data_IF_675518292696
#
_entry.id   IF_675518292696
#
_cell.length_a   1.000
_cell.length_b   1.000
_cell.length_c   1.000
_cell.angle_alpha   90.00
_cell.angle_beta   90.00
_cell.angle_gamma   90.00
#
_symmetry.space_group_name_H-M   'P 1'
#
loop_
_entity.id
_entity.type
_entity.pdbx_description
1 polymer ?
#
# COMPACT_ATOMS: atom_id res chain seq x y z
N UNK A 1 -7.64 19.67 -34.92
CA UNK A 1 -7.69 19.65 -33.54
C UNK A 1 -8.14 17.98 -32.70
N UNK A 2 -7.99 17.35 -31.80
CA UNK A 2 -9.00 16.31 -31.70
C UNK A 2 -9.56 16.22 -30.82
N UNK A 3 -10.50 15.36 -30.78
CA UNK A 3 -12.10 15.97 -30.25
C UNK A 3 -12.33 14.85 -29.25
N UNK A 4 -13.00 14.64 -28.64
CA UNK A 4 -13.77 13.51 -27.47
C UNK A 4 -14.71 13.13 -28.24
N UNK A 5 -15.31 12.03 -28.60
CA UNK A 5 -16.15 11.39 -28.84
C UNK A 5 -17.69 11.38 -27.79
N UNK A 6 -17.85 13.08 -27.15
CA UNK A 6 -19.17 13.17 -26.35
C UNK A 6 -20.06 14.21 -26.60
N UNK A 7 -21.68 14.13 -26.09
CA UNK A 7 -22.40 15.24 -26.62
C UNK A 7 -22.32 16.65 -26.04
N UNK A 8 -22.55 17.58 -27.22
CA UNK A 8 -22.09 18.76 -27.05
C UNK A 8 -22.24 19.88 -25.42
N UNK A 9 -23.62 19.04 -24.80
CA UNK A 9 -23.19 19.67 -23.63
C UNK A 9 -22.58 18.96 -22.47
N UNK A 10 -21.25 18.23 -22.66
CA UNK A 10 -20.68 17.84 -21.73
C UNK A 10 -19.26 18.61 -21.74
N UNK A 11 -19.63 19.41 -22.84
CA UNK A 11 -18.25 20.90 -23.16
C UNK A 11 -17.00 19.75 -23.68
N UNK A 12 -15.89 20.86 -23.54
CA UNK A 12 -14.91 20.19 -24.44
C UNK A 12 -13.34 20.12 -23.24
N UNK A 13 -13.98 20.74 -22.04
CA UNK A 13 -12.53 20.23 -20.97
C UNK A 13 -12.62 19.37 -19.86
N UNK A 14 -11.73 18.80 -19.92
CA UNK A 14 -11.83 17.59 -19.16
C UNK A 14 -10.90 17.07 -18.47
N UNK A 15 -10.04 18.22 -18.56
CA UNK A 15 -8.47 18.52 -17.33
C UNK A 15 -8.95 18.34 -15.98
N UNK A 16 -10.05 18.18 -15.29
CA UNK A 16 -9.95 17.48 -14.03
C UNK A 16 -10.79 16.56 -13.97
N UNK A 17 -11.22 15.53 -14.67
CA UNK A 17 -11.71 14.28 -15.14
C UNK A 17 -10.54 13.56 -14.45
N UNK A 18 -10.73 12.38 -13.74
CA UNK A 18 -9.90 11.19 -13.75
C UNK A 18 -8.84 10.43 -14.75
N UNK A 19 -7.74 10.18 -14.66
CA UNK A 19 -7.27 9.74 -15.62
C UNK A 19 -7.77 8.58 -16.71
N UNK A 20 -8.41 7.79 -15.63
CA UNK A 20 -9.71 6.46 -16.08
C UNK A 20 -10.64 7.25 -17.02
N UNK A 21 -10.86 8.17 -17.02
CA UNK A 21 -12.10 8.92 -17.53
C UNK A 21 -11.46 9.43 -18.42
N UNK A 22 -10.31 10.05 -18.70
CA UNK A 22 -9.76 10.75 -20.13
C UNK A 22 -9.14 9.86 -20.82
N UNK A 23 -8.00 8.78 -20.30
CA UNK A 23 -8.25 7.90 -21.16
C UNK A 23 -9.13 6.91 -21.97
N UNK A 24 -10.32 6.64 -21.06
CA UNK A 24 -11.58 5.66 -22.26
C UNK A 24 -12.63 7.02 -22.67
N UNK A 25 -13.33 7.27 -21.85
CA UNK A 25 -14.64 7.99 -22.16
C UNK A 25 -14.36 9.09 -23.10
N UNK A 26 -13.42 10.00 -22.45
CA UNK A 26 -13.21 11.28 -22.53
C UNK A 26 -11.94 11.62 -23.66
N UNK A 27 -11.32 10.62 -23.87
CA UNK A 27 -9.86 10.67 -25.04
C UNK A 27 -9.97 11.38 -25.67
N UNK A 28 -9.98 13.07 -26.22
CA UNK A 28 -9.21 13.25 -27.16
C UNK A 28 -8.79 13.22 -28.49
N UNK A 29 -9.14 11.86 -28.66
CA UNK A 29 -8.65 10.99 -30.05
C UNK A 29 -8.91 11.51 -31.86
N UNK A 30 -10.26 11.98 -31.67
CA UNK A 30 -11.29 11.37 -33.30
C UNK A 30 -10.38 12.72 -34.09
N UNK A 31 -10.24 12.93 -34.73
CA UNK A 31 -9.74 13.51 -36.14
C UNK A 31 -10.47 14.63 -36.56
N UNK A 32 -9.91 15.42 -37.17
CA UNK A 32 -10.59 16.38 -37.85
C UNK A 32 -10.25 16.92 -38.99
N UNK A 33 -10.83 16.83 -40.40
CA UNK A 33 -10.55 17.41 -41.51
C UNK A 33 -10.24 19.03 -41.10
N UNK A 34 -9.08 19.50 -41.77
CA UNK A 34 -8.58 20.43 -41.29
C UNK A 34 -9.14 21.98 -42.00
N UNK A 35 -9.47 21.66 -43.15
CA UNK A 35 -10.06 22.42 -44.74
C UNK A 35 -11.75 22.23 -44.17
N UNK A 36 -12.59 21.03 -44.40
CA UNK A 36 -13.74 20.75 -44.21
C UNK A 36 -14.33 21.17 -42.64
N UNK A 37 -13.86 21.13 -42.18
CA UNK A 37 -14.06 20.59 -40.12
C UNK A 37 -14.78 19.73 -40.19
N UNK A 38 -15.08 18.89 -41.05
CA UNK A 38 -15.83 17.22 -40.58
C UNK A 38 -14.60 16.68 -39.72
N UNK A 39 -15.83 16.05 -38.84
CA UNK A 39 -15.58 14.86 -37.70
C UNK A 39 -14.93 13.74 -38.50
N UNK A 40 -13.97 13.58 -37.97
CA UNK A 40 -13.29 11.79 -38.66
C UNK A 40 -13.18 10.93 -37.78
N UNK A 41 -13.73 9.31 -37.85
CA UNK A 41 -13.38 8.32 -37.12
C UNK A 41 -12.05 7.86 -37.19
N UNK A 42 -11.05 9.00 -37.45
CA UNK A 42 -10.01 8.45 -37.40
C UNK A 42 -8.65 8.61 -35.78
N UNK A 43 -7.71 8.19 -35.80
CA UNK A 43 -6.74 8.54 -34.73
C UNK A 43 -5.84 9.67 -35.55
N UNK A 44 -6.44 10.38 -36.50
CA UNK A 44 -5.40 11.55 -36.79
C UNK A 44 -5.94 12.81 -37.85
N UNK A 45 -5.55 13.97 -37.46
CA UNK A 45 -6.54 14.93 -38.44
C UNK A 45 -5.62 15.02 -40.22
N UNK A 46 -6.75 15.32 -40.92
CA UNK A 46 -6.36 15.67 -42.34
C UNK A 46 -5.90 17.05 -42.37
N UNK A 47 -4.62 17.22 -43.07
CA UNK A 47 -4.36 18.60 -43.53
C UNK A 47 -3.63 18.52 -44.70
N UNK A 48 -3.57 19.56 -45.61
CA UNK A 48 -3.05 19.43 -47.28
C UNK A 48 -1.55 20.60 -46.83
N UNK A 49 -1.18 19.84 -47.57
CA UNK A 49 0.24 20.22 -47.69
C UNK A 49 1.08 20.40 -48.78
N UNK A 50 1.86 21.45 -49.62
CA UNK A 50 2.42 21.28 -50.75
C UNK A 50 3.72 20.62 -50.42
N UNK A 51 3.94 19.44 -50.76
CA UNK A 51 5.19 18.45 -50.89
C UNK A 51 5.24 17.99 -52.38
N UNK A 52 6.45 17.14 -52.24
CA UNK A 52 7.20 16.33 -53.18
C UNK A 52 8.22 17.21 -54.54
N UNK A 53 8.92 17.01 -55.13
CA UNK A 53 9.70 17.56 -56.16
C UNK A 53 8.69 18.07 -57.30
N UNK A 54 7.58 17.78 -57.41
CA UNK A 54 6.70 18.70 -58.54
C UNK A 54 5.51 20.19 -57.82
N UNK A 55 5.65 20.16 -56.39
CA UNK A 55 5.64 21.22 -55.29
C UNK A 55 3.35 20.86 -55.95
N UNK A 56 3.12 19.33 -55.40
CA UNK A 56 1.74 19.67 -55.30
C UNK A 56 1.46 19.28 -54.01
N UNK A 57 -0.10 19.82 -53.90
CA UNK A 57 -1.01 19.67 -52.69
C UNK A 57 -1.15 18.58 -52.83
N UNK A 58 -1.20 17.83 -51.00
CA UNK A 58 -1.39 16.18 -50.86
C UNK A 58 -1.81 16.32 -49.57
N UNK A 59 -2.94 15.58 -49.59
CA UNK A 59 -3.12 14.85 -47.98
C UNK A 59 -1.70 14.62 -47.08
N UNK A 60 -1.60 15.06 -45.77
CA UNK A 60 -0.70 14.82 -45.17
C UNK A 60 -1.61 14.45 -43.41
N UNK A 61 -1.10 13.10 -43.10
CA UNK A 61 -1.85 12.94 -41.76
C UNK A 61 -1.10 13.47 -40.58
N UNK A 62 -1.60 14.04 -39.64
CA UNK A 62 -1.30 14.79 -38.45
C UNK A 62 -2.25 13.55 -37.62
N UNK A 63 -1.12 12.58 -36.76
CA UNK A 63 -1.26 11.67 -35.86
C UNK A 63 -0.92 13.29 -34.54
N UNK A 64 -2.46 12.46 -33.73
CA UNK A 64 -3.36 13.29 -32.24
C UNK A 64 -2.97 12.12 -31.10
N UNK A 65 -2.74 11.23 -31.36
CA UNK A 65 -2.39 10.25 -30.51
C UNK A 65 -0.99 10.57 -28.80
N UNK A 66 -0.50 11.60 -29.11
CA UNK A 66 0.52 11.60 -28.12
C UNK A 66 0.27 12.81 -27.66
N UNK A 67 -0.90 14.12 -27.99
CA UNK A 67 -1.38 14.65 -26.77
C UNK A 67 -2.62 14.24 -26.67
N UNK A 68 -3.40 13.27 -27.04
CA UNK A 68 -4.08 12.81 -26.13
C UNK A 68 -3.82 11.76 -24.80
N UNK A 69 -2.44 11.27 -25.33
CA UNK A 69 -2.03 10.48 -24.48
C UNK A 69 -1.37 11.44 -23.04
N UNK A 70 -0.52 12.38 -23.27
CA UNK A 70 -0.24 13.38 -22.68
C UNK A 70 -1.32 13.67 -21.88
N UNK A 71 -2.30 14.00 -22.27
CA UNK A 71 -3.57 14.60 -21.29
C UNK A 71 -3.83 13.53 -20.76
N UNK A 72 -4.32 12.66 -20.95
CA UNK A 72 -4.96 11.12 -20.00
C UNK A 72 -4.11 10.52 -19.03
N UNK A 73 -2.69 10.87 -18.79
CA UNK A 73 -1.29 10.56 -18.05
C UNK A 73 -1.45 11.53 -17.07
N UNK A 74 -2.03 13.04 -17.08
CA UNK A 74 -1.68 13.63 -16.24
C UNK A 74 -2.13 13.54 -14.88
N UNK A 75 -2.16 13.49 -13.73
CA UNK A 75 -2.76 13.25 -12.14
C UNK A 75 -3.07 14.97 -11.90
N UNK A 76 -4.60 14.95 -11.40
CA UNK A 76 -4.99 16.59 -10.73
C UNK A 76 -4.42 15.95 -9.45
N UNK A 77 -4.62 17.25 -8.07
CA UNK A 77 -4.49 17.40 -7.41
C UNK A 77 -6.02 16.70 -6.69
N UNK A 78 -6.46 16.82 -7.04
CA UNK A 78 -7.97 15.61 -6.28
C UNK A 78 -7.80 14.23 -6.71
N UNK A 79 -7.01 13.53 -7.58
CA UNK A 79 -6.85 12.25 -8.21
C UNK A 79 -5.40 12.00 -7.04
N UNK A 80 -4.52 13.00 -6.96
CA UNK A 80 -3.42 12.37 -6.01
C UNK A 80 -3.93 12.74 -4.66
N UNK A 81 -5.01 13.14 -3.97
CA UNK A 81 -5.45 13.56 -2.78
C UNK A 81 -6.63 12.05 -2.58
N UNK A 82 -7.11 11.89 -3.79
CA UNK A 82 -7.84 10.97 -3.29
C UNK A 82 -7.62 9.62 -2.73
N UNK A 83 -5.84 8.93 -4.35
CA UNK A 83 -4.98 8.05 -3.74
C UNK A 83 -4.29 7.86 -2.90
N UNK A 84 -4.02 9.25 -2.46
CA UNK A 84 -3.49 9.11 -0.84
C UNK A 84 -4.15 9.04 0.50
N UNK A 85 -5.84 9.66 0.07
CA UNK A 85 -6.71 9.03 1.15
C UNK A 85 -7.16 7.52 1.01
N UNK A 86 -7.03 6.95 -0.27
CA UNK A 86 -7.82 5.59 -0.20
C UNK A 86 -6.66 4.77 0.48
N UNK A 87 -5.25 5.07 0.31
CA UNK A 87 -4.49 4.27 1.07
C UNK A 87 -3.88 4.64 2.44
N UNK A 88 -4.06 5.34 2.78
CA UNK A 88 -4.61 5.78 4.60
C UNK A 88 -5.54 4.92 4.85
N UNK A 89 -6.64 4.92 4.44
CA UNK A 89 -7.68 4.18 4.94
C UNK A 89 -7.18 2.98 4.58
N UNK A 90 -7.10 2.12 3.44
CA UNK A 90 -6.23 0.36 3.65
C UNK A 90 -5.37 0.66 4.75
N UNK A 91 -4.33 1.45 4.96
CA UNK A 91 -3.67 1.19 6.02
C UNK A 91 -4.20 1.20 7.37
N UNK A 92 -5.06 2.09 7.36
CA UNK A 92 -6.14 2.56 9.33
C UNK A 92 -6.76 1.18 9.48
N UNK A 93 -7.28 0.65 8.08
CA UNK A 93 -8.46 -0.57 8.49
C UNK A 93 -7.23 -1.50 8.51
N UNK A 94 -6.54 -1.78 7.59
CA UNK A 94 -5.71 -3.50 8.71
C UNK A 94 -4.62 -2.79 9.58
N UNK A 95 -4.66 -1.71 10.13
CA UNK A 95 -4.11 -1.54 11.01
C UNK A 95 -4.87 -1.94 12.82
N UNK A 96 -6.17 -1.81 12.79
CA UNK A 96 -7.70 -2.56 13.13
C UNK A 96 -7.19 -3.88 13.36
N UNK A 97 -6.81 -4.16 12.56
CA UNK A 97 -7.07 -5.80 12.64
C UNK A 97 -6.01 -6.58 13.61
N UNK A 98 -6.72 -7.63 14.10
CA UNK A 98 -5.31 -8.60 14.86
C UNK A 98 -4.34 -8.96 14.38
N UNK A 99 -3.05 -8.85 14.56
CA UNK A 99 -1.71 -8.99 14.13
C UNK A 99 -1.26 -10.53 13.63
N UNK A 100 -2.02 -11.34 14.04
CA UNK A 100 -2.23 -12.56 13.94
C UNK A 100 -2.84 -13.29 12.81
N UNK A 101 -3.78 -12.01 12.07
CA UNK A 101 -4.75 -12.27 11.03
C UNK A 101 -3.90 -11.71 9.42
N UNK A 102 -2.96 -10.49 9.67
CA UNK A 102 -2.53 -9.56 8.87
C UNK A 102 -1.18 -9.83 8.55
N UNK A 103 -0.68 -10.11 6.70
CA UNK A 103 0.65 -9.28 6.52
C UNK A 103 0.27 -8.08 5.37
N UNK A 104 0.96 -7.33 5.98
CA UNK A 104 1.15 -6.07 5.01
C UNK A 104 2.53 -6.26 4.48
N UNK A 105 2.76 -5.94 3.60
CA UNK A 105 4.18 -5.26 2.72
C UNK A 105 4.16 -4.59 1.88
N UNK A 106 5.41 -3.53 2.00
CA UNK A 106 5.73 -2.55 0.80
C UNK A 106 6.27 -2.95 0.09
N UNK A 107 6.71 -2.31 -1.16
CA UNK A 107 7.06 -2.56 -2.52
C UNK A 107 7.59 -0.91 -3.06
N UNK A 108 8.42 -1.39 -3.67
CA UNK A 108 8.58 -0.14 -4.92
C UNK A 108 8.84 -0.68 -6.13
N UNK A 109 7.92 0.16 -7.49
CA UNK A 109 8.27 -0.54 -8.65
C UNK A 109 9.60 -0.12 -9.08
N UNK A 110 10.50 -0.90 -9.82
CA UNK A 110 11.75 -0.71 -10.35
C UNK A 110 11.69 -0.40 -11.49
N UNK A 111 10.60 -1.49 -12.04
CA UNK A 111 10.14 -1.02 -13.77
C UNK A 111 9.07 -0.55 -14.04
N UNK A 112 8.36 -0.43 -15.38
CA UNK A 112 6.93 -0.07 -15.77
C UNK A 112 5.74 -0.95 -14.84
N UNK A 113 5.14 -0.43 -14.58
CA UNK A 113 3.79 -1.19 -14.40
C UNK A 113 3.01 -0.96 -15.14
N UNK A 114 2.01 -2.52 -15.78
CA UNK A 114 1.02 -1.69 -16.41
C UNK A 114 0.07 -3.17 -15.96
N UNK A 115 -1.34 -3.12 -16.18
CA UNK A 115 -2.24 -3.62 -15.95
C UNK A 115 -3.23 -3.65 -16.46
N UNK A 116 -4.20 -4.34 -16.92
CA UNK A 116 -5.76 -4.24 -18.21
C UNK A 116 -5.44 -4.21 -19.50
N UNK A 117 -4.32 -4.06 -20.16
CA UNK A 117 -4.05 -4.93 -21.72
C UNK A 117 -4.89 -4.87 -22.58
N UNK A 118 -5.45 -6.19 -21.78
CA UNK A 118 -6.90 -6.77 -22.41
C UNK A 118 -7.84 -6.00 -22.59
N UNK A 119 -8.24 -4.98 -21.86
CA UNK A 119 -9.38 -4.22 -22.12
C UNK A 119 -9.69 -3.42 -23.33
N UNK A 120 -10.77 -3.32 -23.75
CA UNK A 120 -11.10 -2.57 -25.07
C UNK A 120 -10.76 -1.14 -25.17
N UNK A 121 -9.94 -0.43 -26.35
CA UNK A 121 -9.57 0.59 -26.18
C UNK A 121 -9.76 1.18 -27.29
N UNK A 122 -9.61 2.45 -27.69
CA UNK A 122 -9.85 2.79 -29.43
C UNK A 122 -8.17 2.90 -29.77
N UNK A 123 -6.89 2.58 -28.93
CA UNK A 123 -5.69 2.79 -29.18
C UNK A 123 -5.19 1.36 -28.91
N UNK A 124 -5.97 0.48 -29.38
CA UNK A 124 -5.98 -1.16 -29.37
C UNK A 124 -5.50 -1.61 -27.27
N UNK A 125 -4.73 -1.08 -26.68
CA UNK A 125 -4.04 -1.30 -25.77
C UNK A 125 -4.97 -0.96 -24.74
N UNK A 126 -5.85 -1.67 -23.82
CA UNK A 126 -6.80 -0.91 -22.59
C UNK A 126 -5.83 -0.88 -21.20
N UNK A 127 -6.05 -0.37 -20.11
CA UNK A 127 -5.27 -0.09 -19.00
C UNK A 127 -6.49 -0.13 -17.75
N UNK A 128 -6.71 -0.87 -16.62
CA UNK A 128 -6.79 -0.86 -15.67
C UNK A 128 -7.26 0.09 -14.34
N UNK A 129 -8.56 0.98 -14.40
CA UNK A 129 -8.73 1.82 -13.72
C UNK A 129 -9.99 1.43 -12.69
N UNK A 130 -9.65 1.72 -11.37
CA UNK A 130 -10.58 1.39 -10.29
C UNK A 130 -11.91 2.65 -10.56
N UNK A 131 -13.12 2.08 -10.64
CA UNK A 131 -14.36 2.66 -11.06
C UNK A 131 -15.10 3.25 -9.49
N UNK A 132 -15.72 4.02 -9.07
CA UNK A 132 -15.52 5.18 -10.42
C UNK A 132 -14.75 5.93 -9.57
N UNK A 133 -13.54 6.15 -9.30
CA UNK A 133 -12.50 6.91 -9.20
C UNK A 133 -11.45 7.24 -10.27
N UNK A 134 -11.51 5.99 -11.12
CA UNK A 134 -10.92 6.52 -12.32
C UNK A 134 -8.87 6.57 -12.22
N UNK A 135 -8.50 5.94 -11.13
CA UNK A 135 -7.23 5.53 -10.90
C UNK A 135 -6.43 4.23 -10.89
N UNK A 136 -5.06 4.46 -11.36
CA UNK A 136 -4.62 2.85 -11.75
C UNK A 136 -4.66 1.71 -10.52
N UNK A 137 -5.03 0.53 -10.64
CA UNK A 137 -5.07 -0.06 -9.68
C UNK A 137 -4.67 -1.84 -10.02
N UNK A 138 -3.77 -2.58 -8.90
CA UNK A 138 -3.62 -3.96 -9.33
C UNK A 138 -5.04 -4.71 -8.62
N UNK A 139 -5.22 -5.42 -9.18
CA UNK A 139 -6.66 -6.32 -9.16
C UNK A 139 -6.19 -7.10 -7.68
N UNK A 140 -6.50 -7.43 -7.10
CA UNK A 140 -6.71 -8.69 -5.44
C UNK A 140 -6.22 -10.27 -6.51
N UNK A 141 -7.53 -10.14 -7.23
CA UNK A 141 -7.04 -11.43 -8.08
C UNK A 141 -5.68 -11.87 -8.59
N UNK A 142 -5.06 -10.42 -9.29
CA UNK A 142 -3.59 -10.56 -9.67
C UNK A 142 -2.43 -10.82 -9.04
N UNK A 143 -2.78 -10.39 -7.72
CA UNK A 143 -1.90 -10.64 -6.38
C UNK A 143 -2.26 -11.88 -6.30
N UNK A 144 -3.10 -12.72 -5.94
CA UNK A 144 -3.64 -13.52 -5.19
C UNK A 144 -2.68 -14.97 -6.40
N UNK A 145 -2.84 -14.53 -8.04
CA UNK A 145 -3.02 -15.32 -9.05
C UNK A 145 -1.14 -15.29 -8.77
N UNK A 146 -0.52 -14.10 -9.29
CA UNK A 146 1.00 -14.41 -9.00
C UNK A 146 1.68 -15.12 -7.70
N UNK A 147 1.10 -14.79 -6.33
CA UNK A 147 1.48 -15.02 -5.25
C UNK A 147 1.34 -16.80 -5.30
N UNK A 148 0.08 -17.50 -6.07
CA UNK A 148 -0.03 -18.80 -5.67
C UNK A 148 1.33 -19.40 -6.93
N UNK A 149 1.11 -18.73 -8.15
CA UNK A 149 2.18 -18.94 -9.17
C UNK A 149 3.69 -18.84 -8.38
N UNK A 150 4.14 -18.10 -7.77
CA UNK A 150 5.25 -17.73 -6.91
C UNK A 150 5.43 -19.22 -5.65
N UNK A 151 5.08 -19.27 -5.41
CA UNK A 151 4.65 -20.25 -4.17
C UNK A 151 4.67 -21.78 -4.47
N UNK A 152 3.65 -22.15 -5.92
CA UNK A 152 4.27 -23.56 -6.76
C UNK A 152 5.84 -23.63 -7.59
N UNK A 153 6.34 -22.52 -7.61
CA UNK A 153 7.65 -22.48 -8.45
C UNK A 153 8.56 -22.69 -7.08
N UNK A 154 8.50 -21.96 -5.85
CA UNK A 154 9.21 -22.16 -4.56
C UNK A 154 8.98 -23.57 -4.13
N UNK A 155 8.00 -23.93 -4.08
CA UNK A 155 7.71 -25.53 -4.05
C UNK A 155 7.89 -26.59 -4.66
N UNK A 156 8.14 -26.68 -6.21
CA UNK A 156 9.02 -27.20 -6.65
C UNK A 156 9.97 -27.76 -6.32
N UNK A 157 10.81 -27.00 -5.67
CA UNK A 157 12.33 -27.22 -5.48
C UNK A 157 13.35 -26.61 -6.52
N UNK A 158 13.06 -26.39 -7.61
CA UNK A 158 13.94 -25.42 -8.57
C UNK A 158 14.24 -24.39 -8.19
N UNK A 159 14.05 -23.67 -7.06
CA UNK A 159 14.27 -22.33 -6.44
C UNK A 159 14.78 -22.64 -4.84
N UNK A 160 15.68 -21.74 -4.67
CA UNK A 160 15.97 -21.76 -3.00
C UNK A 160 15.35 -21.30 -2.46
N UNK A 161 14.41 -22.61 -1.20
CA UNK A 161 13.79 -21.61 -0.44
C UNK A 161 13.65 -21.95 1.01
N UNK A 162 13.70 -21.59 1.76
CA UNK A 162 13.73 -21.90 3.22
C UNK A 162 12.37 -22.53 4.20
N UNK A 163 11.20 -22.08 3.78
CA UNK A 163 9.87 -22.27 4.04
C UNK A 163 8.96 -23.55 3.09
N UNK A 164 9.15 -22.96 1.35
CA UNK A 164 7.83 -23.89 0.74
C UNK A 164 8.49 -25.26 0.80
N UNK A 165 9.91 -25.41 1.06
CA UNK A 165 10.17 -27.35 1.17
C UNK A 165 8.94 -28.36 1.39
N UNK A 166 8.42 -28.89 0.86
CA UNK A 166 7.47 -30.04 1.24
C UNK A 166 6.09 -29.56 0.95
N UNK A 167 5.97 -28.27 0.31
CA UNK A 167 4.39 -27.55 0.69
C UNK A 167 3.34 -28.04 -0.14
N UNK A 168 3.81 -28.75 -1.06
CA UNK A 168 2.85 -29.44 -1.73
C UNK A 168 2.62 -30.86 -1.64
N UNK A 169 3.05 -31.38 -0.47
CA UNK A 169 2.94 -32.71 0.15
C UNK A 169 1.67 -32.48 0.79
N UNK A 170 0.86 -33.27 0.63
CA UNK A 170 -0.83 -33.79 1.69
C UNK A 170 -0.50 -34.29 2.98
N UNK A 171 -0.89 -33.04 3.43
CA UNK A 171 -0.19 -33.38 4.91
C UNK A 171 -1.51 -32.69 5.83
N UNK A 172 -2.59 -32.11 5.04
CA UNK A 172 -3.72 -31.40 6.20
C UNK A 172 -4.83 -32.45 5.80
N UNK A 173 -5.80 -32.46 7.02
CA UNK A 173 -6.99 -33.67 6.66
C UNK A 173 -8.02 -32.62 6.91
N UNK A 174 -8.89 -32.90 5.67
CA UNK A 174 -10.02 -31.88 5.54
C UNK A 174 -11.51 -33.07 5.81
N UNK A 175 -12.02 -32.52 6.67
CA UNK A 175 -13.04 -32.96 7.45
C UNK A 175 -14.36 -32.23 7.31
N UNK A 176 -15.38 -32.72 7.18
CA UNK A 176 -16.96 -32.30 6.89
C UNK A 176 -17.24 -31.76 8.11
N UNK A 177 -18.74 -31.21 8.48
CA UNK A 177 -19.45 -30.54 9.88
C UNK A 177 -19.42 -31.82 10.52
N UNK A 178 -19.74 -32.93 10.32
CA UNK A 178 -19.81 -33.85 11.17
C UNK A 178 -18.46 -35.40 11.55
N UNK A 179 -17.31 -34.70 11.30
CA UNK A 179 -15.63 -34.78 11.40
C UNK A 179 -15.33 -35.84 10.72
N UNK A 180 -16.18 -35.94 9.83
CA UNK A 180 -15.38 -37.44 8.54
C UNK A 180 -14.81 -36.81 7.38
N UNK A 181 -13.58 -37.61 7.41
CA UNK A 181 -12.39 -37.10 6.88
C UNK A 181 -13.03 -36.84 5.19
N UNK A 182 -12.39 -36.23 4.05
CA UNK A 182 -13.10 -36.18 3.07
C UNK A 182 -11.60 -36.29 2.01
N UNK A 183 -10.66 -35.56 2.40
CA UNK A 183 -9.25 -35.50 1.60
C UNK A 183 -8.34 -34.84 2.10
N UNK A 184 -7.27 -35.00 1.55
CA UNK A 184 -6.12 -34.30 2.11
C UNK A 184 -5.45 -32.98 1.08
N UNK A 185 -4.88 -32.13 1.84
CA UNK A 185 -4.56 -30.94 1.05
C UNK A 185 -2.98 -30.67 1.92
N UNK A 186 -2.74 -29.99 0.44
CA UNK A 186 -1.19 -29.47 0.85
C UNK A 186 -1.13 -27.83 1.91
N UNK A 187 0.02 -27.66 1.96
CA UNK A 187 -0.02 -26.27 2.45
C UNK A 187 -0.74 -24.85 1.55
N UNK A 188 -0.44 -25.58 0.00
CA UNK A 188 -0.57 -24.60 -0.85
C UNK A 188 -1.86 -24.56 -0.87
N UNK A 189 -3.09 -25.61 -1.29
CA UNK A 189 -4.73 -25.53 -0.81
C UNK A 189 -5.03 -24.87 0.18
N UNK A 190 -4.36 -25.27 1.04
CA UNK A 190 -5.00 -24.35 2.52
C UNK A 190 -4.93 -22.71 2.10
N UNK A 191 -3.78 -22.15 2.11
CA UNK A 191 -3.20 -20.69 1.80
C UNK A 191 -4.35 -20.27 0.79
N UNK A 192 -4.49 -20.86 -0.44
CA UNK A 192 -4.92 -20.57 -1.82
C UNK A 192 -6.82 -20.77 -2.44
N UNK A 193 -6.37 -22.09 -1.91
CA UNK A 193 -7.75 -22.97 -2.34
C UNK A 193 -7.30 -23.97 -3.23
N UNK A 194 -8.48 -24.56 -3.52
CA UNK A 194 -8.24 -25.88 -4.50
C UNK A 194 -9.28 -26.06 -5.26
N UNK A 195 -9.26 -26.20 -6.12
CA UNK A 195 -10.66 -26.97 -7.12
C UNK A 195 -10.55 -27.86 -7.60
N UNK A 196 -10.77 -28.98 -7.22
CA UNK A 196 -9.88 -30.28 -7.99
C UNK A 196 -10.10 -30.97 -9.41
N UNK A 197 -9.83 -31.80 -9.83
CA UNK A 197 -9.97 -31.84 -11.16
C UNK A 197 -11.26 -32.78 -11.38
N UNK A 198 -11.44 -33.51 -10.16
CA UNK A 198 -12.68 -34.44 -10.42
C UNK A 198 -14.09 -33.66 -9.82
N UNK A 199 -14.02 -32.19 -9.59
CA UNK A 199 -15.43 -31.63 -9.48
C UNK A 199 -16.04 -32.02 -8.11
N UNK A 200 -15.33 -32.54 -7.47
CA UNK A 200 -16.28 -32.84 -5.87
C UNK A 200 -15.38 -32.39 -4.34
N UNK A 201 -13.80 -32.55 -4.71
CA UNK A 201 -13.10 -31.88 -3.78
C UNK A 201 -13.02 -30.57 -3.98
N UNK A 202 -13.91 -29.45 -3.48
CA UNK A 202 -13.33 -28.03 -3.53
C UNK A 202 -12.88 -27.62 -2.43
N UNK A 203 -11.36 -26.87 -2.25
CA UNK A 203 -11.01 -26.32 -0.91
C UNK A 203 -11.60 -24.78 -0.76
N UNK A 204 -11.90 -24.08 -0.41
CA UNK A 204 -11.60 -22.57 -0.22
C UNK A 204 -10.69 -22.39 0.49
N UNK A 205 -9.49 -21.38 -0.01
CA UNK A 205 -8.43 -20.97 0.88
C UNK A 205 -8.48 -20.01 1.97
N UNK A 206 -7.62 -20.13 3.06
CA UNK A 206 -8.09 -18.91 4.10
C UNK A 206 -7.28 -17.56 3.62
N UNK A 207 -6.49 -17.52 2.85
CA UNK A 207 -5.93 -16.34 2.86
C UNK A 207 -7.02 -15.55 1.58
N UNK A 208 -7.47 -13.94 2.02
CA UNK A 208 -7.75 -12.90 1.21
C UNK A 208 -6.85 -11.81 1.26
N UNK A 209 -7.26 -11.49 -0.43
CA UNK A 209 -5.98 -10.36 -0.39
C UNK A 209 -6.90 -8.93 -1.25
N UNK A 210 -6.31 -7.64 -0.73
CA UNK A 210 -7.25 -6.24 -1.23
C UNK A 210 -6.70 -6.07 -2.72
N UNK A 211 -6.93 -5.42 -3.30
CA UNK A 211 -6.52 -4.61 -4.37
C UNK A 211 -5.63 -3.20 -3.71
N UNK A 212 -4.77 -3.27 -4.88
CA UNK A 212 -3.64 -2.80 -4.66
C UNK A 212 -3.64 -1.40 -5.25
N UNK A 213 -3.57 0.03 -4.40
CA UNK A 213 -3.60 1.03 -5.20
C UNK A 213 -2.31 1.68 -4.98
N UNK A 214 -1.71 2.19 -5.93
CA UNK A 214 -0.70 2.49 -6.35
C UNK A 214 -0.53 4.29 -6.04
N UNK A 215 0.63 4.29 -5.15
CA UNK A 215 1.20 5.46 -5.13
C UNK A 215 2.31 6.15 -6.31
N UNK A 216 1.31 6.94 -7.22
CA UNK A 216 2.03 7.11 -8.37
C UNK A 216 3.35 8.15 -8.36
N UNK A 217 4.37 8.27 -8.63
CA UNK A 217 5.55 9.15 -8.44
C UNK A 217 5.49 9.94 -9.73
N UNK A 218 5.62 11.46 -8.77
CA UNK A 218 5.19 12.44 -9.61
C UNK A 218 3.90 12.99 -10.06
N UNK A 219 3.55 13.43 -11.40
CA UNK A 219 1.99 14.30 -11.39
C UNK A 219 1.46 13.61 -12.61
N UNK A 220 2.06 12.15 -13.19
CA UNK A 220 1.13 11.37 -14.46
C UNK A 220 1.72 10.56 -14.36
N UNK A 221 1.02 9.03 -15.15
CA UNK A 221 1.69 8.26 -15.86
C UNK A 221 2.58 8.35 -16.51
N UNK A 222 2.70 6.98 -17.24
CA UNK A 222 4.17 7.66 -18.20
C UNK A 222 3.32 6.31 -19.46
N UNK A 223 3.53 7.20 -20.79
CA UNK A 223 3.37 6.16 -21.89
C UNK A 223 4.30 5.49 -22.44
N UNK A 224 4.51 4.32 -22.48
CA UNK A 224 5.38 3.22 -23.27
C UNK A 224 4.76 3.11 -24.71
N UNK A 225 5.88 2.44 -25.32
CA UNK A 225 5.66 2.07 -26.63
C UNK A 225 6.22 0.55 -26.97
N UNK A 226 5.27 -0.34 -27.60
CA UNK A 226 5.73 -1.70 -28.00
C UNK A 226 5.91 -1.71 -29.65
N UNK A 227 6.97 -2.34 -30.68
CA UNK A 227 6.78 -1.94 -31.54
C UNK A 227 6.99 -3.53 -32.19
N UNK A 228 5.57 -4.45 -32.80
CA UNK A 228 5.56 -5.40 -33.12
C UNK A 228 6.15 -5.69 -34.84
N UNK A 229 6.68 -6.67 -35.26
CA UNK A 229 7.07 -6.54 -36.64
C UNK A 229 6.47 -7.64 -37.21
N UNK A 230 6.47 -9.02 -36.82
CA UNK A 230 5.50 -10.15 -37.63
C UNK A 230 3.74 -10.20 -37.11
N UNK A 231 3.38 -8.87 -37.27
CA UNK A 231 1.53 -8.69 -37.33
C UNK A 231 1.26 -9.75 -38.64
N UNK A 232 1.96 -9.51 -39.87
CA UNK A 232 1.60 -10.35 -40.87
C UNK A 232 1.50 -11.77 -40.58
N UNK A 233 2.52 -12.37 -39.80
CA UNK A 233 2.88 -13.68 -39.90
C UNK A 233 1.33 -14.34 -38.50
N UNK A 234 1.41 -13.68 -37.77
CA UNK A 234 0.40 -14.02 -36.46
C UNK A 234 -0.84 -13.41 -37.47
N UNK A 235 -1.99 -12.87 -38.04
CA UNK A 235 -2.93 -12.56 -38.54
C UNK A 235 -3.64 -13.63 -39.52
N UNK A 236 -2.36 -13.65 -40.65
CA UNK A 236 -3.35 -14.37 -41.75
C UNK A 236 -2.76 -15.80 -41.65
N UNK A 237 -2.63 -16.99 -40.09
CA UNK A 237 -2.59 -18.21 -40.57
C UNK A 237 -3.70 -18.86 -41.35
N UNK A 238 -5.30 -18.25 -41.80
CA UNK A 238 -5.89 -19.35 -42.11
C UNK A 238 -6.15 -18.84 -43.72
N UNK A 239 -4.65 -18.29 -44.45
CA UNK A 239 -5.11 -17.76 -45.63
C UNK A 239 -4.16 -18.79 -46.77
N UNK A 240 -4.49 -19.46 -47.57
CA UNK A 240 -3.63 -20.48 -48.29
C UNK A 240 -2.29 -19.48 -48.79
N UNK A 241 -0.87 -19.40 -48.63
CA UNK A 241 -0.35 -18.65 -49.22
C UNK A 241 0.23 -17.75 -48.19
N UNK A 242 0.05 -17.69 -46.28
CA UNK A 242 0.60 -17.42 -45.42
C UNK A 242 2.44 -16.82 -45.24
N UNK A 243 2.43 -15.70 -45.27
CA UNK A 243 3.59 -15.05 -45.31
C UNK A 243 4.59 -16.16 -43.87
N UNK A 244 5.73 -16.89 -44.90
CA UNK A 244 6.68 -16.83 -43.76
C UNK A 244 7.17 -16.51 -42.78
N UNK A 245 7.55 -16.61 -41.38
CA UNK A 245 7.88 -15.56 -40.37
C UNK A 245 9.30 -15.32 -40.72
N UNK A 246 9.58 -13.87 -41.02
CA UNK A 246 10.47 -13.08 -41.53
C UNK A 246 10.80 -12.08 -40.48
N UNK A 247 11.86 -11.14 -40.80
CA UNK A 247 12.32 -10.84 -39.66
C UNK A 247 12.19 -9.30 -40.45
N UNK A 248 11.79 -9.32 -41.69
CA UNK A 248 11.63 -7.64 -42.46
C UNK A 248 9.98 -7.32 -42.42
N UNK A 249 9.23 -7.51 -41.57
CA UNK A 249 8.26 -7.33 -40.91
C UNK A 249 8.75 -5.77 -40.85
N UNK A 250 7.41 -4.72 -41.22
CA UNK A 250 7.16 -3.58 -41.29
C UNK A 250 7.19 -2.82 -39.34
N UNK A 251 7.88 -2.10 -38.70
CA UNK A 251 7.49 -1.46 -37.23
C UNK A 251 6.22 -1.30 -36.83
N UNK A 252 5.45 -1.79 -36.25
CA UNK A 252 4.12 -1.01 -35.83
C UNK A 252 4.25 -0.55 -34.73
N UNK A 253 4.06 0.93 -34.45
CA UNK A 253 4.32 1.36 -33.08
C UNK A 253 2.91 1.32 -32.45
N UNK A 254 2.65 0.84 -30.90
CA UNK A 254 1.37 0.72 -30.63
C UNK A 254 1.98 1.16 -28.54
N UNK A 255 1.36 2.32 -28.67
CA UNK A 255 1.56 2.79 -26.98
C UNK A 255 0.40 2.35 -25.97
N UNK A 256 0.91 2.62 -24.77
CA UNK A 256 -0.03 1.89 -23.90
C UNK A 256 0.48 2.82 -22.62
N UNK A 257 -0.28 2.55 -21.41
CA UNK A 257 -0.20 3.17 -19.99
C UNK A 257 0.34 2.43 -19.14
N UNK A 258 1.51 2.54 -18.60
CA UNK A 258 1.85 2.24 -17.44
C UNK A 258 1.85 3.40 -16.38
N UNK A 259 2.12 2.58 -15.17
CA UNK A 259 2.26 3.54 -13.88
C UNK A 259 4.15 3.50 -13.90
N UNK A 260 4.45 4.40 -13.71
CA UNK A 260 5.86 4.64 -13.91
C UNK A 260 6.40 4.34 -12.64
N UNK A 261 7.97 3.69 -12.82
CA UNK A 261 9.30 3.07 -12.06
C UNK A 261 9.38 4.43 -10.82
N UNK A 262 9.60 3.69 -9.62
CA UNK A 262 9.47 4.39 -8.50
C UNK A 262 7.96 4.67 -7.49
N UNK A 263 7.32 4.50 -8.17
CA UNK A 263 5.96 4.33 -7.53
C UNK A 263 5.87 3.54 -6.36
N UNK A 264 4.97 3.23 -5.47
CA UNK A 264 4.95 2.70 -4.43
C UNK A 264 3.72 2.31 -3.86
N UNK A 265 3.68 0.42 -3.75
CA UNK A 265 3.00 -0.46 -3.52
C UNK A 265 2.54 -0.69 -1.97
N UNK A 266 1.56 -1.12 -1.84
CA UNK A 266 1.33 -1.90 -0.08
C UNK A 266 0.48 -2.47 -0.43
N UNK A 267 0.67 -3.98 -0.38
CA UNK A 267 0.05 -5.39 -0.33
C UNK A 267 -0.45 -5.72 0.94
N UNK A 268 -2.04 -6.18 1.34
CA UNK A 268 -2.21 -6.48 2.40
C UNK A 268 -2.95 -7.88 1.66
N UNK A 269 -2.30 -8.78 3.11
CA UNK A 269 -3.23 -10.31 2.62
C UNK A 269 -4.01 -10.24 4.14
N UNK A 270 -5.06 -10.83 3.96
CA UNK A 270 -5.99 -11.17 5.12
C UNK A 270 -5.92 -12.51 5.21
N UNK A 271 -5.91 -13.30 6.90
CA UNK A 271 -5.93 -15.07 7.00
C UNK A 271 -7.11 -14.98 8.19
N UNK A 272 -7.93 -16.04 7.35
CA UNK A 272 -9.42 -16.29 8.63
C UNK A 272 -8.30 -17.47 9.73
N UNK A 273 -7.93 -16.59 10.46
CA UNK A 273 -7.13 -17.63 11.34
C UNK A 273 -7.95 -18.59 11.94
N UNK A 274 -8.65 -18.64 12.57
CA UNK A 274 -10.16 -19.43 12.93
C UNK A 274 -10.09 -20.82 12.10
N UNK A 275 -10.09 -20.48 10.54
CA UNK A 275 -9.88 -21.71 9.62
C UNK A 275 -8.57 -22.51 9.43
N UNK A 276 -7.78 -21.43 9.39
CA UNK A 276 -6.00 -22.25 9.73
C UNK A 276 -5.69 -22.76 11.11
N UNK A 277 -5.86 -22.21 12.27
CA UNK A 277 -5.94 -23.09 13.09
C UNK A 277 -7.09 -24.54 12.97
N UNK A 278 -7.73 -24.25 12.70
CA UNK A 278 -8.45 -25.78 12.19
C UNK A 278 -7.79 -26.55 11.25
N UNK A 279 -7.36 -26.18 10.23
CA UNK A 279 -6.93 -26.68 8.76
C UNK A 279 -5.67 -27.42 9.08
N UNK A 280 -4.72 -26.09 9.35
CA UNK A 280 -3.55 -26.65 9.14
C UNK A 280 -2.78 -25.62 10.87
N UNK A 281 -3.10 -26.29 11.88
CA UNK A 281 -2.06 -25.51 12.83
C UNK A 281 -0.80 -25.26 12.78
N UNK A 282 -0.45 -25.76 12.77
CA UNK A 282 1.24 -25.90 12.05
C UNK A 282 1.78 -24.50 11.62
N UNK A 283 1.03 -24.45 10.06
CA UNK A 283 0.97 -23.14 9.60
C UNK A 283 0.84 -21.68 10.43
N UNK A 284 -0.65 -21.91 11.37
CA UNK A 284 -0.61 -20.70 12.57
C UNK A 284 0.26 -20.56 12.86
N UNK A 285 0.88 -22.15 13.72
CA UNK A 285 2.59 -21.75 14.73
C UNK A 285 2.90 -20.77 14.22
N UNK A 286 3.20 -20.07 14.97
CA UNK A 286 4.72 -19.13 15.11
C UNK A 286 4.80 -17.95 13.39
N UNK A 287 3.11 -17.37 12.92
CA UNK A 287 2.67 -16.89 12.17
C UNK A 287 3.43 -17.96 10.51
N UNK A 288 4.04 -18.76 10.92
CA UNK A 288 5.00 -19.65 9.80
C UNK A 288 4.17 -19.40 8.00
N UNK A 289 2.85 -19.23 8.13
CA UNK A 289 1.76 -18.96 7.13
C UNK A 289 2.74 -17.42 6.02
N UNK A 290 3.09 -16.48 7.24
CA UNK A 290 3.22 -15.20 7.20
C UNK A 290 5.28 -15.26 6.50
N UNK A 291 5.64 -16.06 6.87
CA UNK A 291 6.97 -16.25 6.33
C UNK A 291 7.05 -17.01 5.31
N UNK A 292 6.44 -18.19 4.65
CA UNK A 292 5.74 -18.74 3.26
C UNK A 292 5.65 -17.17 2.68
N UNK A 293 4.18 -16.52 2.77
CA UNK A 293 3.98 -15.67 1.91
C UNK A 293 4.71 -14.48 1.82
N UNK A 294 6.07 -14.24 2.93
CA UNK A 294 7.05 -12.72 2.59
C UNK A 294 7.98 -13.63 1.70
N UNK A 295 8.60 -14.76 1.79
CA UNK A 295 9.29 -15.72 0.63
C UNK A 295 8.64 -15.25 -0.77
N UNK A 296 7.13 -15.99 -0.83
CA UNK A 296 6.64 -15.60 -2.32
C UNK A 296 6.73 -14.64 -2.82
N UNK A 297 6.41 -13.73 -1.92
CA UNK A 297 6.22 -12.20 -2.48
C UNK A 297 7.74 -11.59 -2.78
N UNK A 298 8.82 -11.91 -2.15
CA UNK A 298 10.20 -11.35 -2.47
C UNK A 298 10.66 -12.26 -4.07
N UNK A 299 10.05 -13.57 -3.88
CA UNK A 299 10.30 -14.26 -5.38
C UNK A 299 9.47 -13.51 -6.25
N UNK A 300 8.04 -13.46 -6.05
CA UNK A 300 7.35 -12.69 -7.38
C UNK A 300 7.87 -11.62 -7.34
N UNK A 301 8.61 -10.71 -6.76
CA UNK A 301 9.14 -9.22 -6.72
C UNK A 301 10.13 -9.09 -7.96
N UNK A 302 11.26 -10.54 -7.72
CA UNK A 302 12.67 -10.09 -8.57
C UNK A 302 12.22 -11.23 -10.11
N UNK A 303 11.40 -12.21 -9.92
CA UNK A 303 11.49 -12.68 -10.53
C UNK A 303 10.08 -13.30 -12.02
N UNK A 304 8.92 -12.98 -11.28
CA UNK A 304 7.60 -12.93 -11.87
C UNK A 304 6.99 -11.52 -11.96
N UNK A 305 6.85 -10.66 -11.20
CA UNK A 305 6.66 -9.23 -11.43
C UNK A 305 4.93 -9.49 -11.57
N UNK A 306 4.35 -8.32 -11.33
CA UNK A 306 3.51 -7.90 -11.25
C UNK A 306 2.20 -7.49 -12.41
N UNK A 307 1.10 -7.72 -12.64
CA UNK A 307 0.29 -7.00 -13.67
C UNK A 307 0.74 -7.68 -15.28
N UNK A 308 0.88 -7.10 -16.25
CA UNK A 308 1.06 -7.64 -17.59
C UNK A 308 2.30 -7.46 -17.84
N UNK A 309 2.80 -8.08 -19.57
CA UNK A 309 4.30 -7.90 -20.00
C UNK A 309 5.49 -8.32 -18.72
N UNK A 310 5.06 -9.02 -17.79
CA UNK A 310 6.19 -9.31 -16.84
C UNK A 310 7.39 -10.50 -17.54
N UNK A 311 7.09 -11.12 -18.73
CA UNK A 311 8.50 -11.75 -19.19
C UNK A 311 9.47 -10.64 -19.47
N UNK A 312 8.97 -10.02 -20.22
CA UNK A 312 9.84 -8.37 -20.21
C UNK A 312 10.32 -7.43 -19.47
N UNK A 313 10.22 -7.90 -18.18
CA UNK A 313 10.19 -7.38 -16.64
C UNK A 313 9.48 -6.22 -16.26
N UNK A 314 8.54 -5.69 -16.96
CA UNK A 314 7.17 -5.17 -16.21
C UNK A 314 6.80 -5.33 -14.96
N UNK A 315 6.35 -4.53 -14.19
CA UNK A 315 5.67 -4.75 -12.76
C UNK A 315 7.05 -5.56 -11.89
N UNK A 316 8.32 -5.76 -11.91
CA UNK A 316 9.02 -5.86 -10.96
C UNK A 316 9.21 -4.90 -9.90
N UNK A 317 9.64 -5.36 -8.99
CA UNK A 317 9.40 -4.55 -7.39
C UNK A 317 10.73 -5.11 -6.62
N UNK A 318 10.94 -3.59 -5.66
CA UNK A 318 12.15 -4.03 -4.36
C UNK A 318 10.93 -4.15 -3.14
N UNK A 319 11.26 -4.78 -2.22
CA UNK A 319 10.49 -5.10 -0.92
C UNK A 319 11.29 -3.35 0.01
N UNK A 320 10.09 -2.50 0.14
CA UNK A 320 10.79 -1.53 0.96
C UNK A 320 10.44 -1.60 3.01
N UNK A 321 11.85 -2.70 2.81
CA UNK A 321 11.33 -2.86 4.74
C UNK A 321 11.99 -1.64 5.44
N UNK A 322 12.92 -0.62 4.93
CA UNK A 322 12.35 0.92 5.42
C UNK A 322 10.87 1.54 5.95
N UNK A 323 10.18 1.31 5.12
CA UNK A 323 8.66 1.82 4.90
C UNK A 323 8.22 0.73 5.83
N UNK A 324 8.13 -0.56 6.14
CA UNK A 324 7.79 -1.48 7.25
C UNK A 324 8.46 -0.73 8.17
N UNK A 325 9.15 -1.05 8.90
CA UNK A 325 9.87 -0.81 9.78
C UNK A 325 9.48 0.98 10.48
N UNK A 326 9.17 1.33 9.64
CA UNK A 326 9.21 2.86 10.02
C UNK A 326 7.15 2.52 10.43
N UNK A 327 6.79 2.03 9.50
CA UNK A 327 5.09 1.61 10.15
C UNK A 327 5.38 1.23 11.61
N UNK A 328 6.19 -0.13 11.54
CA UNK A 328 5.78 -0.79 12.99
C UNK A 328 6.69 0.29 14.40
N UNK A 329 7.65 0.85 13.77
CA UNK A 329 7.53 1.95 15.12
C UNK A 329 6.88 3.00 15.14
N UNK A 330 6.15 3.56 14.04
CA UNK A 330 5.28 4.11 14.71
C UNK A 330 3.36 3.72 15.15
N UNK A 331 3.66 2.52 14.88
CA UNK A 331 2.52 1.79 15.40
C UNK A 331 2.61 1.61 16.95
N UNK A 332 3.47 0.75 17.28
CA UNK A 332 4.37 0.90 19.33
C UNK A 332 4.13 2.00 19.50
N UNK A 333 4.31 3.01 19.08
CA UNK A 333 4.63 4.62 19.73
C UNK A 333 3.07 5.02 19.15
N UNK A 334 2.11 5.02 18.36
CA UNK A 334 0.68 5.67 18.70
C UNK A 334 -0.13 4.23 19.49
N UNK A 335 -0.07 3.24 20.10
CA UNK A 335 -0.54 1.90 21.05
C UNK A 335 0.05 2.66 22.14
N UNK A 336 1.07 2.98 22.55
CA UNK A 336 1.65 3.37 23.52
C UNK A 336 1.15 4.65 24.04
N UNK A 337 0.99 5.43 23.28
CA UNK A 337 0.47 6.97 23.30
C UNK A 337 -1.42 6.49 23.68
N UNK A 338 -1.68 5.70 23.27
CA UNK A 338 -3.38 5.32 23.26
C UNK A 338 -3.02 5.19 24.73
N UNK A 339 -2.86 3.87 25.15
CA UNK A 339 -2.78 3.48 26.33
C UNK A 339 -2.40 4.08 27.25
N UNK A 340 -1.29 4.90 27.42
CA UNK A 340 -1.44 5.90 28.52
C UNK A 340 -2.24 7.18 28.08
N UNK A 341 -2.68 7.38 27.07
CA UNK A 341 -4.28 8.53 27.21
C UNK A 341 -5.22 7.92 28.02
N UNK A 342 -5.67 6.52 27.42
CA UNK A 342 -6.50 5.78 28.25
C UNK A 342 -6.62 5.70 29.74
N UNK A 343 -5.48 5.43 30.30
CA UNK A 343 -4.84 5.77 31.40
C UNK A 343 -5.34 6.88 32.01
N UNK A 344 -4.33 8.13 31.41
CA UNK A 344 -4.43 9.25 32.00
C UNK A 344 -6.53 9.83 31.79
N UNK A 345 -7.08 9.31 31.21
CA UNK A 345 -8.35 9.05 31.34
C UNK A 345 -9.37 8.40 32.37
N UNK A 346 -8.48 7.69 32.83
CA UNK A 346 -9.30 6.66 34.18
C UNK A 346 -9.02 7.85 34.66
N UNK A 347 -8.09 8.28 35.23
CA UNK A 347 -7.44 8.71 36.51
C UNK A 347 -8.34 10.17 36.99
N UNK A 348 -8.57 10.11 38.60
CA UNK A 348 -8.95 11.37 38.95
C UNK A 348 -7.98 12.44 38.88
N UNK A 349 -8.89 13.67 38.80
CA UNK A 349 -7.96 15.35 38.47
C UNK A 349 -6.55 15.27 39.33
N UNK A 350 -6.78 14.50 40.64
CA UNK A 350 -5.56 14.67 41.17
C UNK A 350 -4.32 13.65 41.06
N UNK A 351 -4.94 12.00 40.52
CA UNK A 351 -3.94 11.43 39.57
C UNK A 351 -3.53 11.81 38.87
N UNK A 352 -4.11 12.41 37.67
CA UNK A 352 -3.47 12.96 36.38
C UNK A 352 -2.27 14.02 36.69
N UNK A 353 -2.54 15.00 37.90
CA UNK A 353 -1.21 15.66 38.27
C UNK A 353 -0.42 14.96 38.95
N UNK A 354 -0.36 13.63 39.53
CA UNK A 354 0.70 13.25 39.76
C UNK A 354 1.35 12.78 38.71
N UNK A 355 0.73 11.86 37.53
CA UNK A 355 1.43 11.17 36.32
C UNK A 355 2.01 11.93 35.76
N UNK A 356 1.18 13.00 35.35
CA UNK A 356 2.15 14.54 34.47
C UNK A 356 3.13 14.82 35.25
N UNK A 357 3.22 15.00 36.28
CA UNK A 357 4.86 15.35 36.80
C UNK A 357 5.77 14.33 36.79
N UNK A 358 5.35 13.31 37.19
CA UNK A 358 5.81 11.52 36.56
C UNK A 358 6.31 11.80 35.09
N UNK A 359 5.58 12.14 34.17
CA UNK A 359 6.09 11.83 32.77
C UNK A 359 6.99 13.15 32.61
N UNK A 360 7.09 14.35 32.96
CA UNK A 360 7.40 14.93 32.95
C UNK A 360 9.06 14.91 33.33
N UNK A 361 9.20 14.23 34.35
CA UNK A 361 10.73 13.34 35.01
C UNK A 361 10.83 13.10 34.21
N UNK A 362 10.42 11.77 33.69
CA UNK A 362 10.72 10.66 32.81
C UNK A 362 10.89 11.15 31.44
N UNK A 363 10.15 12.34 30.67
CA UNK A 363 10.66 13.28 29.29
C UNK A 363 11.79 13.55 29.31
N UNK A 364 12.29 14.20 30.46
CA UNK A 364 13.46 14.70 31.02
C UNK A 364 14.38 13.72 31.33
N UNK A 365 14.61 13.03 32.01
CA UNK A 365 15.54 11.99 32.06
C UNK A 365 16.11 11.27 30.46
N UNK A 366 15.23 10.84 29.83
CA UNK A 366 15.56 10.35 28.44
C UNK A 366 16.28 11.11 27.53
N UNK A 367 15.53 12.92 28.02
CA UNK A 367 16.18 13.81 26.76
C UNK A 367 17.78 14.82 27.45
N UNK A 368 18.08 14.12 28.47
CA UNK A 368 19.09 14.04 28.74
C UNK A 368 20.11 12.87 28.62
N UNK A 369 20.04 12.10 28.55
CA UNK A 369 20.50 10.61 28.21
C UNK A 369 21.29 10.50 29.26
N UNK A 370 22.80 9.62 29.12
CA UNK A 370 23.32 9.14 30.02
C UNK A 370 24.25 10.41 30.53
N UNK A 371 24.71 11.48 30.28
CA UNK A 371 25.84 11.99 30.47
C UNK A 371 25.30 13.81 30.20
N UNK A 372 23.67 13.32 30.25
CA UNK A 372 23.20 14.84 31.05
C UNK A 372 23.06 15.48 31.97
N UNK A 373 22.96 17.03 31.55
CA UNK A 373 23.18 17.78 33.26
C UNK A 373 21.60 17.66 33.47
N UNK A 374 21.73 18.05 35.27
CA UNK A 374 20.36 18.04 35.79
C UNK A 374 19.89 19.04 35.65
N UNK A 375 18.73 19.44 35.68
CA UNK A 375 18.46 21.21 35.68
C UNK A 375 18.20 21.94 37.40
N UNK A 376 19.14 23.17 37.44
CA UNK A 376 19.63 23.71 38.46
C UNK A 376 18.17 23.77 39.25
N UNK A 377 18.47 24.39 40.55
CA UNK A 377 17.12 24.15 41.90
C UNK A 377 16.61 25.77 41.22
N UNK A 378 15.23 25.69 41.22
CA UNK A 378 14.54 26.49 40.94
C UNK A 378 13.98 27.13 39.30
N UNK A 379 14.08 25.80 38.54
CA UNK A 379 14.02 26.06 37.39
C UNK A 379 11.87 25.46 37.22
N UNK A 380 11.80 25.64 35.72
CA UNK A 380 10.69 24.65 35.86
C UNK A 380 9.85 23.27 36.49
N UNK A 381 10.95 22.53 36.13
CA UNK A 381 10.67 21.33 36.59
C UNK A 381 10.77 21.23 38.51
N UNK A 382 11.49 22.52 39.04
CA UNK A 382 11.23 22.64 40.59
C UNK A 382 9.99 23.04 41.03
N UNK A 383 9.48 24.12 39.78
CA UNK A 383 8.73 24.90 40.00
C UNK A 383 7.55 23.86 39.74
N UNK A 384 6.57 22.92 39.27
CA UNK A 384 6.03 21.86 38.84
C UNK A 384 6.34 21.37 39.95
N UNK A 385 6.99 20.63 40.55
CA UNK A 385 7.46 19.92 41.51
C UNK A 385 6.68 20.62 43.43
N UNK A 386 6.86 21.97 43.00
CA UNK A 386 6.34 22.87 44.32
C UNK A 386 4.60 22.58 44.01
N UNK A 387 4.26 23.13 43.38
CA UNK A 387 2.81 23.37 42.65
C UNK A 387 2.14 22.20 43.08
N UNK A 388 2.68 20.88 42.23
CA UNK A 388 1.98 19.96 43.19
C UNK A 388 2.02 19.53 44.50
N UNK A 389 3.06 19.80 45.25
CA UNK A 389 3.29 19.32 46.53
C UNK A 389 2.18 20.72 47.51
N UNK A 390 2.05 21.80 46.95
CA UNK A 390 1.37 22.86 47.46
C UNK A 390 -0.40 22.29 47.21
N UNK A 391 -0.55 21.68 45.72
CA UNK A 391 -2.04 21.16 45.19
C UNK A 391 -2.31 20.20 46.42
N UNK A 392 -1.53 19.34 46.78
CA UNK A 392 -1.60 18.16 47.29
C UNK A 392 -1.93 18.62 49.29
N UNK A 393 -1.26 19.69 49.64
CA UNK A 393 -1.51 19.89 50.79
C UNK A 393 -2.75 21.11 51.02
N UNK A 394 -2.75 21.47 50.24
CA UNK A 394 -4.32 22.48 50.28
C UNK A 394 -5.36 22.24 49.86
N UNK A 395 -5.54 21.51 48.67
CA UNK A 395 -6.14 20.88 48.00
C UNK A 395 -7.57 19.83 49.04
N UNK A 396 -9.09 20.18 48.90
CA UNK A 396 -9.66 19.95 49.83
C UNK A 396 -10.22 18.63 49.24
N UNK A 397 -9.97 18.01 48.29
CA UNK A 397 -10.77 17.05 46.90
C UNK A 397 -9.68 15.80 47.00
N UNK A 398 -8.45 16.16 47.84
CA UNK A 398 -7.01 15.04 47.78
C UNK A 398 -7.35 13.83 49.42
N UNK A 399 -7.26 12.69 48.63
CA UNK A 399 -7.81 11.70 49.47
C UNK A 399 -6.31 11.69 50.15
N UNK A 400 -6.18 10.74 51.52
CA UNK A 400 -4.80 10.18 52.01
C UNK A 400 -3.69 9.78 50.80
N UNK A 401 -4.74 8.56 50.17
CA UNK A 401 -3.51 7.88 49.34
C UNK A 401 -3.48 8.64 48.03
N UNK A 402 -4.17 9.62 47.55
CA UNK A 402 -3.68 10.19 46.77
C UNK A 402 -1.71 11.13 46.93
N UNK A 403 -2.30 11.81 48.30
CA UNK A 403 -1.18 12.82 48.90
C UNK A 403 -0.22 11.52 48.73
N UNK A 404 0.01 10.63 49.54
CA UNK A 404 0.66 9.47 50.11
C UNK A 404 1.62 9.10 48.42
N UNK A 405 0.91 9.06 47.30
CA UNK A 405 1.31 8.69 46.14
C UNK A 405 1.84 9.95 45.77
N UNK A 406 1.28 11.13 45.82
CA UNK A 406 2.17 12.52 45.59
C UNK A 406 3.73 13.12 46.29
N UNK A 407 3.76 12.19 47.31
CA UNK A 407 4.72 12.19 48.12
C UNK A 407 5.49 11.49 47.82
N UNK A 408 5.59 10.15 47.30
CA UNK A 408 6.29 9.44 46.75
C UNK A 408 6.85 9.48 45.22
N UNK A 409 6.06 10.24 44.59
CA UNK A 409 6.63 10.69 43.21
C UNK A 409 7.09 11.99 43.28
N UNK A 410 7.01 12.66 44.09
CA UNK A 410 7.88 13.56 44.50
C UNK A 410 9.43 13.04 44.94
N UNK A 411 9.37 12.36 45.99
CA UNK A 411 10.46 11.83 46.02
C UNK A 411 11.91 10.82 45.59
N UNK A 412 10.80 10.50 44.89
CA UNK A 412 11.74 9.29 43.25
C UNK A 412 11.88 10.20 42.42
N UNK A 413 11.17 10.80 41.75
CA UNK A 413 11.51 11.64 40.71
C UNK A 413 12.24 13.10 40.57
N UNK A 414 12.10 13.64 41.20
CA UNK A 414 12.77 14.95 41.82
C UNK A 414 13.86 14.87 41.65
N UNK A 415 14.89 14.20 42.67
CA UNK A 415 16.36 13.97 43.00
C UNK A 415 16.87 13.53 41.36
N UNK A 416 16.61 13.11 40.21
CA UNK A 416 16.95 12.13 39.00
C UNK A 416 16.79 13.53 38.06
N UNK A 417 16.07 14.77 38.06
CA UNK A 417 16.29 15.72 36.88
C UNK A 417 16.52 16.24 37.32
N UNK A 418 16.13 17.44 38.41
CA UNK A 418 17.00 18.31 39.39
C UNK A 418 18.18 18.33 40.34
N UNK A 419 18.78 18.99 40.44
CA UNK A 419 20.05 19.11 41.11
C UNK A 419 19.31 20.02 43.06
N UNK A 420 19.25 19.14 43.72
CA UNK A 420 18.40 19.34 44.83
C UNK A 420 18.90 18.55 45.95
N UNK A 421 19.13 19.56 47.18
CA UNK A 421 19.07 18.74 48.48
C UNK A 421 17.88 17.90 49.02
N UNK A 422 17.73 16.72 49.12
CA UNK A 422 16.54 15.90 49.44
C UNK A 422 16.46 16.15 50.85
N UNK A 423 17.48 15.93 51.76
CA UNK A 423 17.03 16.31 53.15
C UNK A 423 16.27 17.95 53.44
N UNK A 424 16.78 19.07 52.69
CA UNK A 424 15.80 20.04 53.10
C UNK A 424 14.88 20.19 52.01
N UNK A 425 14.78 19.95 50.57
CA UNK A 425 13.62 19.78 49.96
C UNK A 425 12.16 18.71 50.51
N UNK A 426 12.44 17.56 51.17
CA UNK A 426 11.93 17.18 52.17
C UNK A 426 10.87 17.81 52.79
N UNK A 427 11.58 18.53 53.84
CA UNK A 427 11.05 19.85 54.64
C UNK A 427 10.08 20.78 54.07
N UNK A 428 10.65 21.60 52.84
CA UNK A 428 10.43 22.11 52.22
C UNK A 428 8.82 21.94 51.16
N UNK A 429 8.86 20.61 50.87
CA UNK A 429 7.45 20.02 50.17
C UNK A 429 6.72 19.59 51.34
N UNK A 430 6.95 19.37 52.88
CA UNK A 430 6.71 18.73 53.58
C UNK A 430 5.81 17.04 53.63
N UNK A 431 6.49 16.37 52.71
CA UNK A 431 6.52 15.16 52.25
C UNK A 431 5.78 14.56 53.70
N UNK A 432 6.34 14.66 54.87
CA UNK A 432 6.01 13.62 55.33
C UNK A 432 4.41 13.89 56.17
N UNK A 433 4.42 14.73 55.68
CA UNK A 433 2.89 15.37 56.27
C UNK A 433 1.75 14.70 55.03
N UNK A 434 2.28 14.89 53.74
CA UNK A 434 1.22 14.12 52.80
C UNK A 434 1.38 12.29 52.98
N UNK A 435 2.50 12.31 53.89
CA UNK A 435 2.38 10.43 53.96
C UNK A 435 1.29 10.37 55.28
N UNK A 436 0.94 11.80 55.79
CA UNK A 436 0.42 10.91 57.27
C UNK A 436 1.46 10.75 58.24
N UNK A 437 2.44 11.10 58.13
CA UNK A 437 3.64 10.90 59.30
C UNK A 437 3.44 11.74 60.31
N UNK A 438 3.15 13.42 60.09
CA UNK A 438 2.99 14.57 60.86
C UNK A 438 2.09 14.42 62.46
#
# INVERSE_FOLDING_TARGET
MPIAAVPEYLGKDFSQASPGLRFGMYLPLWGTNQRSKELLWSTHDIAYEVRGQQQQEREVKKENKVTALQQACALSAADKHIGKAMFQRQNQIFDHMPPAQGLRLHATAVAPFTTGLGNEHPLENGFAFLNPYGLPYLAASGVKGVLRTAAKELASGQWDSQEWHHAQDLRHEVHNKQGQRLFDASDLDVLFGSEALDGENHLRGVLSFWDVIPQIEGNSLMVEIMTPHQSHYYQDKDVAGSNSPHDSGSPNPISFLTVPPKSQFAFHVVCDSARLEHLAPDLANKDRWKALLTEAFEHAFGWLGFGAKTSVGYGAMDRDTKAEAKLANAQVQAQAAAEQAAKMASLSDNARQIETFVQTCQQKLVAMGANGKKDKANTDLHAKARALSKAALEGADWTAEEKRSAAEALAEWLPQVVEVDMKDERKKLKLAVLRGEA
#
